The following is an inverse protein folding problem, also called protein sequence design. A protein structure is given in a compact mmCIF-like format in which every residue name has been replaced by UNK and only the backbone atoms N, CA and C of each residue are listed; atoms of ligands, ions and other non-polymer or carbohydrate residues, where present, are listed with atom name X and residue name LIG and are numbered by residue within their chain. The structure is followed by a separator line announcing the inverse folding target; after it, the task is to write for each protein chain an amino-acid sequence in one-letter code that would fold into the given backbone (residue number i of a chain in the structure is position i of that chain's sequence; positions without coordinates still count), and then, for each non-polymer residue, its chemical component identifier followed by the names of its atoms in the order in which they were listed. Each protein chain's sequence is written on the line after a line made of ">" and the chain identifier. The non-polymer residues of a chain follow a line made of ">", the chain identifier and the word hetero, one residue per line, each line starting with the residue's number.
data_IF_935381999341
#
_entry.id   IF_935381999341
#
_cell.length_a   1.000
_cell.length_b   1.000
_cell.length_c   1.000
_cell.angle_alpha   90.00
_cell.angle_beta   90.00
_cell.angle_gamma   90.00
#
_symmetry.space_group_name_H-M   'P 1'
#
loop_
_entity.id
_entity.type
_entity.pdbx_description
1 polymer ?
#
# COMPACT_ATOMS: atom_id res chain seq x y z
N UNK A 1 -17.44 -13.63 -20.83
CA UNK A 1 -16.17 -13.62 -21.67
C UNK A 1 -14.80 -14.27 -20.96
N UNK A 2 -14.22 -15.16 -21.89
CA UNK A 2 -13.16 -16.17 -21.04
C UNK A 2 -12.06 -14.93 -20.56
N UNK A 3 -11.60 -14.88 -19.49
CA UNK A 3 -10.32 -14.07 -19.34
C UNK A 3 -9.01 -14.89 -19.66
N UNK A 4 -8.37 -13.52 -20.23
CA UNK A 4 -7.00 -14.46 -20.97
C UNK A 4 -5.66 -14.85 -19.16
N UNK A 5 -5.67 -16.06 -19.32
CA UNK A 5 -4.25 -16.56 -18.19
C UNK A 5 -3.03 -15.95 -18.56
N UNK A 6 -2.57 -15.89 -17.84
CA UNK A 6 -0.92 -15.61 -18.37
C UNK A 6 -0.42 -16.39 -16.81
N UNK A 7 0.53 -17.34 -17.18
CA UNK A 7 1.04 -18.68 -15.84
C UNK A 7 2.33 -18.04 -16.06
N UNK A 8 3.09 -18.02 -15.42
CA UNK A 8 4.69 -18.13 -14.51
C UNK A 8 5.72 -17.70 -16.00
N UNK A 9 4.69 -16.06 -16.11
CA UNK A 9 6.02 -15.47 -17.66
C UNK A 9 6.55 -13.98 -16.70
N UNK A 10 7.29 -13.86 -17.75
CA UNK A 10 8.10 -12.93 -17.29
C UNK A 10 8.26 -11.32 -18.15
N UNK A 11 7.57 -10.14 -17.71
CA UNK A 11 6.71 -9.20 -18.51
C UNK A 11 8.48 -7.97 -18.25
N UNK A 12 9.17 -8.31 -19.28
CA UNK A 12 10.75 -6.78 -18.89
C UNK A 12 10.40 -5.96 -19.53
N UNK A 13 10.76 -4.26 -19.35
CA UNK A 13 10.42 -2.98 -20.25
C UNK A 13 9.29 -3.04 -20.84
N UNK A 14 8.37 -3.39 -20.51
CA UNK A 14 6.90 -3.15 -21.50
C UNK A 14 6.09 -1.62 -20.90
N UNK A 15 5.62 -0.97 -21.77
CA UNK A 15 5.02 0.26 -21.74
C UNK A 15 3.35 0.00 -22.19
N UNK A 16 2.78 -0.32 -20.70
CA UNK A 16 1.30 0.00 -20.03
C UNK A 16 1.06 1.48 -20.20
N UNK A 17 1.51 2.51 -20.33
CA UNK A 17 0.94 3.52 -19.79
C UNK A 17 -0.37 3.94 -20.65
N UNK A 18 -1.12 4.56 -19.63
CA UNK A 18 -2.56 5.03 -20.65
C UNK A 18 -2.80 4.37 -21.23
N UNK A 19 -3.06 3.20 -20.93
CA UNK A 19 -3.28 1.35 -21.65
C UNK A 19 -4.47 0.86 -21.01
N UNK A 20 -5.65 0.53 -21.07
CA UNK A 20 -6.56 -0.48 -20.69
C UNK A 20 -5.86 -1.96 -20.59
N UNK A 21 -5.89 -2.60 -19.82
CA UNK A 21 -5.83 -3.53 -19.60
C UNK A 21 -7.27 -4.27 -18.93
N UNK A 22 -7.71 -4.86 -19.29
CA UNK A 22 -8.96 -5.79 -18.83
C UNK A 22 -8.96 -7.50 -18.99
N UNK A 23 -9.63 -7.61 -18.19
CA UNK A 23 -10.31 -8.98 -18.18
C UNK A 23 -8.69 -10.15 -18.69
N UNK A 24 -8.23 -9.98 -17.99
CA UNK A 24 -6.72 -10.94 -17.41
C UNK A 24 -6.10 -11.48 -16.13
N UNK A 25 -5.82 -12.51 -16.08
CA UNK A 25 -5.67 -13.33 -14.91
C UNK A 25 -3.59 -13.65 -14.95
N UNK A 26 -3.40 -12.78 -13.89
CA UNK A 26 -1.73 -13.40 -14.34
C UNK A 26 -1.56 -14.12 -12.48
N UNK A 27 -1.09 -15.57 -12.85
CA UNK A 27 -0.57 -15.98 -11.82
C UNK A 27 0.52 -16.55 -11.74
N UNK A 28 1.35 -16.18 -11.00
CA UNK A 28 2.97 -16.16 -10.74
C UNK A 28 3.91 -15.79 -11.24
N UNK A 29 3.35 -14.54 -12.16
CA UNK A 29 4.02 -14.03 -12.93
C UNK A 29 5.82 -12.50 -12.36
N UNK A 30 6.05 -12.49 -13.30
CA UNK A 30 7.01 -10.85 -12.93
C UNK A 30 6.82 -10.26 -13.95
N UNK A 31 6.79 -8.80 -13.20
CA UNK A 31 7.05 -7.89 -14.12
C UNK A 31 8.19 -6.62 -13.73
N UNK A 32 9.12 -6.65 -14.60
CA UNK A 32 10.44 -5.74 -14.48
C UNK A 32 10.58 -4.54 -15.74
N UNK A 33 10.83 -3.75 -14.74
CA UNK A 33 10.85 -2.51 -15.44
C UNK A 33 9.49 -1.80 -16.38
N UNK A 34 8.46 -2.30 -15.81
CA UNK A 34 7.45 -2.11 -16.79
C UNK A 34 6.63 -0.61 -16.37
N UNK A 35 6.06 0.08 -17.20
CA UNK A 35 5.19 1.88 -17.20
C UNK A 35 3.81 0.77 -16.95
N UNK A 36 3.02 0.94 -16.33
CA UNK A 36 1.43 1.33 -16.42
C UNK A 36 1.10 2.44 -15.69
N UNK A 37 1.96 3.40 -16.12
CA UNK A 37 1.80 5.15 -15.40
C UNK A 37 0.14 5.20 -16.11
N UNK A 38 -1.05 6.13 -15.70
CA UNK A 38 -2.29 6.14 -15.48
C UNK A 38 -3.06 4.97 -16.95
N UNK A 39 -2.32 3.73 -16.89
CA UNK A 39 -3.22 2.68 -17.07
C UNK A 39 -4.56 2.78 -16.67
N UNK A 40 -5.53 2.34 -17.37
CA UNK A 40 -6.56 1.64 -16.66
C UNK A 40 -6.41 -0.06 -16.47
N UNK A 41 -6.44 -0.41 -14.65
CA UNK A 41 -6.09 -1.93 -14.62
C UNK A 41 -7.64 -2.89 -14.00
N UNK A 42 -8.65 -1.85 -14.33
CA UNK A 42 -9.79 -2.56 -13.58
C UNK A 42 -9.96 -3.81 -14.06
N UNK A 43 -10.63 -5.06 -13.25
CA UNK A 43 -10.93 -6.15 -13.60
C UNK A 43 -10.23 -7.47 -14.35
N UNK A 44 -9.21 -6.97 -13.77
CA UNK A 44 -7.67 -7.86 -13.75
C UNK A 44 -7.52 -8.29 -12.30
N UNK A 45 -6.86 -9.88 -12.38
CA UNK A 45 -6.57 -10.51 -11.28
C UNK A 45 -4.92 -11.00 -11.23
N UNK A 46 -4.52 -10.34 -10.33
CA UNK A 46 -2.83 -10.64 -10.20
C UNK A 46 -2.63 -11.20 -8.40
N UNK A 47 -2.33 -12.88 -8.86
CA UNK A 47 -2.31 -13.77 -7.96
C UNK A 47 -0.47 -14.80 -7.89
N UNK A 48 -0.35 -14.30 -6.82
CA UNK A 48 1.14 -14.51 -6.65
C UNK A 48 2.11 -13.82 -7.70
N UNK A 49 2.26 -12.44 -7.76
CA UNK A 49 3.31 -12.10 -8.86
C UNK A 49 4.35 -11.10 -8.04
N UNK A 50 5.11 -10.27 -8.70
CA UNK A 50 6.02 -9.92 -8.10
C UNK A 50 6.29 -8.68 -9.37
N UNK A 51 6.36 -7.23 -8.77
CA UNK A 51 6.63 -6.37 -9.78
C UNK A 51 7.51 -5.77 -8.83
N UNK A 52 8.90 -5.54 -9.60
CA UNK A 52 10.72 -5.01 -9.71
C UNK A 52 10.53 -3.52 -10.43
N UNK A 53 10.86 -2.14 -9.78
CA UNK A 53 11.24 -0.95 -10.75
C UNK A 53 10.08 -0.66 -11.62
N UNK A 54 8.84 -0.84 -11.34
CA UNK A 54 7.69 -0.67 -12.24
C UNK A 54 6.82 0.69 -11.61
N UNK A 55 6.17 1.29 -12.71
CA UNK A 55 5.62 2.42 -12.29
C UNK A 55 4.34 2.95 -12.52
N UNK A 56 3.13 2.37 -11.29
CA UNK A 56 2.42 2.50 -11.39
C UNK A 56 0.97 4.00 -11.06
N UNK A 57 1.93 4.83 -11.30
CA UNK A 57 1.53 6.17 -10.80
C UNK A 57 0.11 6.72 -11.29
N UNK A 58 -0.76 7.18 -10.71
CA UNK A 58 -2.04 7.16 -11.07
C UNK A 58 -2.87 6.66 -12.05
N UNK A 59 -2.20 4.72 -11.30
CA UNK A 59 -3.16 3.79 -12.55
C UNK A 59 -4.62 3.83 -11.68
N UNK A 60 -5.42 3.10 -11.80
CA UNK A 60 -6.85 2.39 -11.73
C UNK A 60 -6.90 1.53 -11.35
N UNK A 61 -7.43 1.06 -10.37
CA UNK A 61 -7.31 -0.42 -9.79
C UNK A 61 -9.03 -1.12 -9.64
N UNK A 62 -9.89 -0.47 -10.20
CA UNK A 62 -11.35 -0.84 -10.22
C UNK A 62 -11.76 -2.08 -10.17
N UNK A 63 -11.81 -3.07 -9.29
CA UNK A 63 -12.30 -4.60 -9.08
C UNK A 63 -11.03 -5.62 -9.41
N UNK A 64 -9.52 -5.04 -8.93
CA UNK A 64 -8.63 -5.37 -9.20
C UNK A 64 -8.22 -6.71 -8.50
N UNK A 65 -8.03 -7.91 -8.46
CA UNK A 65 -7.63 -8.51 -7.51
C UNK A 65 -5.76 -8.57 -7.14
N UNK A 66 -5.56 -8.71 -6.46
CA UNK A 66 -4.12 -8.44 -5.90
C UNK A 66 -3.59 -8.96 -4.62
N UNK A 67 -3.84 -10.49 -5.24
CA UNK A 67 -3.49 -11.54 -3.90
C UNK A 67 -1.92 -12.09 -4.11
N UNK A 68 -1.24 -11.49 -2.61
CA UNK A 68 -0.24 -12.41 -2.56
C UNK A 68 1.08 -11.33 -3.23
N UNK A 69 0.73 -10.08 -3.41
CA UNK A 69 1.73 -9.23 -4.11
C UNK A 69 2.95 -8.61 -3.72
N UNK A 70 3.85 -8.80 -4.75
CA UNK A 70 4.98 -8.38 -3.80
C UNK A 70 5.90 -6.97 -4.58
N UNK A 71 5.67 -5.80 -4.38
CA UNK A 71 6.18 -4.46 -4.98
C UNK A 71 7.43 -4.53 -4.50
N UNK A 72 8.63 -4.27 -5.32
CA UNK A 72 9.87 -3.53 -4.82
C UNK A 72 10.42 -2.30 -5.89
N UNK A 73 11.06 -1.52 -5.57
CA UNK A 73 11.59 -0.14 -6.18
C UNK A 73 10.09 0.12 -7.01
N UNK A 74 8.86 0.44 -6.78
CA UNK A 74 7.58 0.69 -7.37
C UNK A 74 7.50 1.89 -7.23
N UNK A 75 6.93 2.33 -8.42
CA UNK A 75 6.31 3.91 -7.85
C UNK A 75 4.81 3.82 -8.11
N UNK A 76 3.84 4.18 -6.93
CA UNK A 76 2.64 3.39 -6.82
C UNK A 76 1.98 5.13 -6.38
N UNK A 77 2.17 6.05 -6.57
CA UNK A 77 1.54 7.62 -6.06
C UNK A 77 0.52 7.50 -6.31
N UNK A 78 -0.35 7.90 -5.48
CA UNK A 78 -1.94 8.48 -6.17
C UNK A 78 -2.75 7.27 -6.92
N UNK A 79 -2.13 5.88 -6.02
CA UNK A 79 -3.61 4.79 -6.27
C UNK A 79 -4.18 5.13 -4.94
N UNK A 80 -5.67 4.53 -5.72
CA UNK A 80 -6.98 4.49 -4.86
C UNK A 80 -7.10 2.70 -4.73
N UNK A 81 -6.54 2.33 -3.60
CA UNK A 81 -7.08 1.13 -3.49
C UNK A 81 -8.28 0.38 -2.62
N UNK A 82 -8.80 1.15 -2.53
CA UNK A 82 -10.08 1.74 -2.09
C UNK A 82 -11.34 0.84 -2.57
N UNK A 83 -11.39 0.64 -3.99
CA UNK A 83 -11.72 0.26 -5.03
C UNK A 83 -11.54 -1.02 -5.59
N UNK A 84 -10.34 -1.61 -5.08
CA UNK A 84 -9.86 -3.01 -5.43
C UNK A 84 -10.81 -4.10 -5.21
N UNK A 85 -10.46 -5.10 -5.50
CA UNK A 85 -11.34 -6.50 -5.01
C UNK A 85 -10.47 -6.81 -3.70
N UNK A 86 -11.63 -6.88 -2.90
CA UNK A 86 -11.32 -6.89 -0.99
C UNK A 86 -11.57 -8.39 -0.97
N UNK A 87 -11.56 -8.77 -1.58
CA UNK A 87 -11.24 -11.17 -1.81
C UNK A 87 -10.08 -11.33 -2.33
N UNK A 88 -9.36 -10.43 -2.96
CA UNK A 88 -7.85 -10.55 -3.69
C UNK A 88 -7.22 -9.59 -2.79
N UNK A 89 -6.98 -9.34 -1.67
CA UNK A 89 -6.17 -8.05 -1.38
C UNK A 89 -5.21 -8.76 -0.49
N UNK A 90 -3.96 -8.71 -0.52
CA UNK A 90 -2.82 -9.32 0.03
C UNK A 90 -0.81 -8.94 -0.52
N UNK A 91 -0.79 -7.64 0.06
CA UNK A 91 0.61 -6.80 -0.42
C UNK A 91 1.44 -6.84 0.52
N UNK A 92 2.69 -6.89 0.00
CA UNK A 92 3.91 -6.13 0.24
C UNK A 92 4.83 -5.23 -0.34
N UNK A 93 5.18 -4.17 0.48
CA UNK A 93 6.29 -3.30 -0.34
C UNK A 93 7.27 -3.09 0.31
N UNK A 94 8.51 -2.78 -0.64
CA UNK A 94 10.36 -2.98 -0.25
C UNK A 94 10.74 -1.43 -1.11
N UNK A 95 10.88 -0.40 -0.83
CA UNK A 95 11.37 0.56 -1.32
C UNK A 95 10.68 1.31 -2.04
N UNK A 96 9.68 1.23 -2.09
CA UNK A 96 8.33 1.60 -2.56
C UNK A 96 8.13 3.46 -2.23
N UNK A 97 7.30 3.90 -3.35
CA UNK A 97 7.00 5.29 -3.36
C UNK A 97 5.54 5.05 -3.18
N UNK A 98 4.39 5.37 -2.28
CA UNK A 98 3.43 5.12 -2.38
C UNK A 98 2.91 6.25 -1.97
N UNK A 99 3.56 7.81 -2.11
CA UNK A 99 2.68 8.76 -1.87
C UNK A 99 1.15 9.62 -2.19
N UNK A 100 0.33 10.16 -1.58
CA UNK A 100 -1.47 10.35 -1.37
C UNK A 100 -1.83 8.93 -2.31
N UNK A 101 -1.57 7.90 -2.13
CA UNK A 101 -2.13 6.46 -1.98
C UNK A 101 -3.55 6.51 -0.96
N UNK A 102 -4.35 5.84 -1.33
CA UNK A 102 -5.58 5.87 -0.17
C UNK A 102 -5.41 4.06 -0.25
N UNK A 103 -5.70 3.47 1.71
CA UNK A 103 -6.28 2.49 1.69
C UNK A 103 -7.37 2.26 2.40
N UNK A 104 -8.26 3.41 2.16
CA UNK A 104 -9.44 3.62 2.90
C UNK A 104 -10.15 2.09 3.21
N UNK A 105 -10.34 2.07 3.95
CA UNK A 105 -11.88 0.36 4.49
C UNK A 105 -11.16 -0.72 4.23
N UNK A 106 -9.56 -0.69 4.01
CA UNK A 106 -9.03 -1.78 3.46
C UNK A 106 -8.67 -2.82 4.01
N UNK A 107 -8.37 -4.15 4.44
CA UNK A 107 -7.83 -5.51 5.19
C UNK A 107 -6.29 -5.75 4.68
N UNK A 108 -5.25 -4.64 5.77
CA UNK A 108 -3.83 -4.90 5.72
C UNK A 108 -3.19 -5.16 6.76
N UNK A 109 -3.65 -6.53 6.97
CA UNK A 109 -3.50 -7.27 8.46
C UNK A 109 -1.76 -8.10 7.76
N UNK A 110 -1.00 -7.66 9.01
CA UNK A 110 0.65 -8.04 8.45
C UNK A 110 1.31 -8.06 7.60
N UNK A 111 0.67 -6.70 6.59
CA UNK A 111 1.33 -5.96 5.66
C UNK A 111 3.04 -5.37 5.84
N UNK A 112 3.49 -5.77 5.22
CA UNK A 112 4.94 -5.07 5.37
C UNK A 112 5.19 -4.11 4.23
N UNK A 113 5.59 -3.02 5.10
CA UNK A 113 6.41 -1.64 3.90
C UNK A 113 7.36 -1.47 4.98
N UNK A 114 8.42 -1.66 4.32
CA UNK A 114 9.87 -1.66 4.23
C UNK A 114 10.65 -0.43 3.23
N UNK A 115 11.42 0.43 4.24
CA UNK A 115 11.86 1.20 3.42
C UNK A 115 11.15 2.31 2.31
N UNK A 116 9.95 2.51 2.62
CA UNK A 116 8.92 3.67 1.93
C UNK A 116 8.70 4.43 2.60
N UNK A 117 7.91 5.61 1.28
CA UNK A 117 7.55 6.82 1.00
C UNK A 117 5.90 6.50 1.57
N UNK A 118 4.88 7.21 2.28
CA UNK A 118 4.02 6.84 2.25
C UNK A 118 3.49 8.25 2.97
N UNK A 119 3.60 9.24 2.17
CA UNK A 119 3.67 11.00 2.62
C UNK A 119 1.98 11.00 1.95
N UNK A 120 1.45 11.77 2.88
CA UNK A 120 0.08 11.78 2.48
C UNK A 120 -1.08 10.58 2.12
N UNK A 121 -0.48 9.69 2.69
CA UNK A 121 -1.01 8.27 2.94
C UNK A 121 -2.69 8.13 3.53
N UNK A 122 -3.86 7.81 2.73
CA UNK A 122 -4.58 7.93 3.60
C UNK A 122 -4.90 6.10 4.03
N UNK A 123 -4.82 5.63 5.49
CA UNK A 123 -4.92 4.64 5.92
C UNK A 123 -6.61 4.67 6.85
N UNK A 124 -7.52 5.68 6.36
CA UNK A 124 -8.84 6.13 7.64
C UNK A 124 -9.37 4.23 7.10
N UNK A 125 -9.89 3.90 8.72
CA UNK A 125 -10.88 2.72 8.74
C UNK A 125 -10.46 1.71 7.77
N UNK A 126 -8.95 1.59 7.66
CA UNK A 126 -8.15 0.17 7.44
C UNK A 126 -7.68 -0.58 8.39
N UNK A 127 -7.93 -2.00 8.24
CA UNK A 127 -7.19 -3.03 9.62
C UNK A 127 -5.73 -3.47 9.14
N UNK A 128 -4.75 -2.67 9.98
CA UNK A 128 -3.37 -2.95 9.78
C UNK A 128 -3.25 -3.66 10.80
N UNK A 129 -4.11 -4.36 11.75
CA UNK A 129 -3.66 -5.48 12.52
C UNK A 129 -2.15 -6.16 12.27
N UNK A 130 -0.88 -6.09 13.19
CA UNK A 130 0.17 -6.73 12.76
C UNK A 130 0.96 -5.82 11.84
N UNK A 131 0.47 -4.87 10.96
CA UNK A 131 1.53 -4.57 10.06
C UNK A 131 2.79 -3.98 10.62
N UNK A 132 3.95 -3.69 9.67
CA UNK A 132 4.91 -3.45 10.05
C UNK A 132 5.47 -2.49 9.06
N UNK A 133 5.65 -0.85 9.65
CA UNK A 133 6.28 -0.07 9.16
C UNK A 133 7.59 0.44 9.51
N UNK A 134 8.50 -0.54 8.66
CA UNK A 134 10.27 -0.73 8.64
C UNK A 134 10.52 0.40 8.14
N UNK A 135 11.50 1.68 8.54
CA UNK A 135 12.60 2.52 8.14
C UNK A 135 11.17 3.85 7.18
N UNK A 136 10.14 3.75 7.17
CA UNK A 136 9.33 4.59 6.06
C UNK A 136 8.78 6.13 7.31
N UNK A 137 8.63 6.90 5.55
CA UNK A 137 8.36 8.31 6.17
C UNK A 137 6.75 8.16 5.81
N UNK A 138 6.21 8.77 6.96
CA UNK A 138 4.65 8.78 7.32
C UNK A 138 4.14 10.18 7.44
N UNK A 139 5.23 11.16 6.78
CA UNK A 139 4.49 12.32 7.11
C UNK A 139 3.40 12.37 6.42
N UNK A 140 2.56 13.38 6.79
CA UNK A 140 0.96 13.69 6.50
C UNK A 140 0.26 12.19 6.42
N UNK A 141 0.67 11.13 6.94
CA UNK A 141 -0.41 10.12 6.82
C UNK A 141 -1.51 10.15 7.67
N UNK A 142 -2.68 9.76 7.37
CA UNK A 142 -3.87 9.87 7.82
C UNK A 142 -4.63 8.29 8.26
N UNK A 143 -4.60 7.97 9.76
CA UNK A 143 -5.03 7.28 10.78
C UNK A 143 -6.32 7.75 11.12
N UNK A 144 -7.82 7.63 10.48
CA UNK A 144 -8.65 7.95 11.05
C UNK A 144 -9.48 5.88 11.58
N UNK A 145 -10.26 6.03 12.91
CA UNK A 145 -11.28 5.09 13.19
C UNK A 145 -10.02 3.61 12.48
N UNK A 146 -8.75 3.93 12.34
CA UNK A 146 -8.18 2.26 11.90
C UNK A 146 -8.02 1.33 12.86
N UNK A 147 -7.92 0.13 12.43
CA UNK A 147 -6.90 -0.98 13.69
C UNK A 147 -5.73 -1.10 13.23
N UNK A 148 -4.56 -0.44 13.88
CA UNK A 148 -3.55 -0.52 14.61
C UNK A 148 -2.93 -1.43 15.40
N UNK A 149 -3.79 -2.45 16.20
CA UNK A 149 -3.57 -3.39 17.12
C UNK A 149 -2.24 -4.28 16.95
N UNK A 150 -1.00 -4.17 17.70
CA UNK A 150 0.24 -5.01 17.50
C UNK A 150 1.06 -4.25 16.12
N UNK A 151 0.94 -3.15 15.48
CA UNK A 151 1.10 -2.67 14.41
C UNK A 151 2.58 -2.14 14.87
N UNK A 152 3.75 -2.23 14.12
CA UNK A 152 5.14 -1.93 14.25
C UNK A 152 5.44 -0.28 13.96
N UNK A 153 5.62 0.19 14.71
CA UNK A 153 5.88 2.17 14.05
C UNK A 153 7.47 2.24 14.91
N UNK A 154 8.16 1.37 15.12
CA UNK A 154 9.11 2.00 15.92
C UNK A 154 10.56 2.28 15.37
N UNK A 155 10.38 2.15 13.71
CA UNK A 155 11.27 2.74 12.64
C UNK A 155 11.22 3.63 11.93
N UNK A 156 9.84 3.74 11.99
CA UNK A 156 9.04 4.63 11.07
C UNK A 156 9.56 6.11 11.38
N UNK A 157 9.01 7.13 10.93
CA UNK A 157 8.80 8.98 11.27
C UNK A 157 8.21 9.15 10.79
N UNK A 158 7.92 10.63 11.55
CA UNK A 158 6.61 11.54 10.98
C UNK A 158 5.27 11.14 10.77
N UNK A 159 4.99 9.96 11.89
CA UNK A 159 3.69 9.82 12.05
C UNK A 159 2.98 10.37 13.29
N UNK A 160 1.98 10.70 12.50
CA UNK A 160 1.03 11.45 13.82
C UNK A 160 -0.49 11.47 13.72
N UNK A 161 -1.18 10.76 14.78
CA UNK A 161 -2.61 10.34 15.06
C UNK A 161 -3.54 10.19 16.50
N UNK A 162 -4.34 10.51 16.19
CA UNK A 162 -4.90 10.39 17.89
C UNK A 162 -5.54 8.79 18.46
N UNK A 163 -4.53 8.30 19.44
CA UNK A 163 -4.51 7.04 19.75
C UNK A 163 -5.98 7.12 20.30
N UNK A 164 -6.56 7.57 20.35
CA UNK A 164 -8.25 7.55 20.66
C UNK A 164 -9.25 7.49 19.99
N UNK A 165 -8.53 7.55 18.49
CA UNK A 165 -9.47 7.45 17.53
C UNK A 165 -9.31 6.35 16.58
N UNK A 166 -8.40 5.74 17.11
CA UNK A 166 -7.80 4.68 16.40
C UNK A 166 -7.21 3.26 17.47
N UNK A 167 -7.41 2.34 16.78
CA UNK A 167 -7.29 0.92 18.01
C UNK A 167 -6.21 0.68 17.80
N UNK A 168 -5.48 1.00 19.02
CA UNK A 168 -3.58 0.88 18.83
C UNK A 168 -3.38 -0.08 19.72
N UNK A 169 -4.15 -1.18 20.51
CA UNK A 169 -3.63 -2.31 21.42
C UNK A 169 -2.38 -3.13 21.20
N UNK A 170 -1.26 -2.64 21.86
CA UNK A 170 -0.47 -3.44 21.82
C UNK A 170 0.58 -2.95 20.33
N UNK A 171 -0.08 -1.79 19.84
CA UNK A 171 0.82 -1.24 19.14
C UNK A 171 2.78 -0.94 19.42
N UNK A 172 3.53 -0.58 18.81
CA UNK A 172 4.89 -0.69 19.36
C UNK A 172 5.52 0.93 18.13
N UNK A 173 5.90 1.77 19.11
CA UNK A 173 6.48 3.50 18.37
C UNK A 173 7.69 3.16 19.38
N UNK A 174 8.97 4.03 18.66
CA UNK A 174 9.77 4.59 18.98
C UNK A 174 9.46 5.81 20.12
N UNK A 175 10.30 6.16 21.06
CA UNK A 175 10.58 6.79 22.12
C UNK A 175 10.70 8.43 21.69
N UNK A 176 11.20 8.78 20.32
CA UNK A 176 11.78 9.70 19.56
C UNK A 176 10.16 10.22 19.19
N UNK A 177 9.25 9.37 18.58
CA UNK A 177 8.44 9.70 17.93
C UNK A 177 6.98 9.99 18.42
N UNK A 178 7.43 10.03 19.82
CA UNK A 178 5.97 10.06 20.42
C UNK A 178 5.30 11.46 20.20
N UNK A 179 5.88 12.24 19.70
CA UNK A 179 5.02 13.93 20.00
C UNK A 179 4.18 13.64 19.02
N UNK A 180 4.27 13.19 17.95
CA UNK A 180 2.70 12.62 16.98
C UNK A 180 1.70 12.21 17.06
N UNK A 181 2.11 11.12 18.36
CA UNK A 181 0.73 10.43 19.23
C UNK A 181 0.31 11.35 20.34
N UNK A 182 0.73 12.78 20.40
CA UNK A 182 0.42 13.79 21.66
C UNK A 182 -0.07 15.18 20.67
N UNK A 183 0.04 15.42 19.85
CA UNK A 183 -0.15 16.50 19.12
C UNK A 183 -1.76 17.11 19.01
N UNK A 184 -2.77 16.22 19.47
CA UNK A 184 -3.74 16.58 19.39
C UNK A 184 -3.98 17.41 21.12
N UNK A 185 -3.33 17.37 22.00
CA UNK A 185 -3.23 17.56 23.03
C UNK A 185 -2.33 19.54 22.82
N UNK A 186 -1.50 19.58 21.95
CA UNK A 186 -1.12 21.29 21.86
C UNK A 186 0.40 21.17 22.95
N UNK A 187 0.56 20.30 23.44
CA UNK A 187 1.42 20.38 24.28
C UNK A 187 2.74 20.79 23.88
N UNK A 188 3.69 21.58 25.10
CA UNK A 188 4.85 22.41 24.96
C UNK A 188 6.13 21.19 24.77
N UNK A 189 6.70 20.88 24.09
CA UNK A 189 7.89 19.62 23.92
C UNK A 189 9.07 19.88 23.86
N UNK A 190 10.18 19.67 24.58
CA UNK A 190 11.38 19.83 25.07
C UNK A 190 11.92 18.24 24.61
#
# INVERSE_FOLDING_TARGET
>A
MDTLLHQGKTFENIDYSEKKLADLEFFNCDFVNCNFSKSDLGNNDFIDCNFKNCNFSLATLRNTGLKNIKFTDCKLMGLDFSYSNAFLFSMNFQGCILDYSTFLQRKLKKTNFFDCSLKDVDFSEADLTQAVFKNCDLSNATFVRSILEKADFRTAKNYSFDPEDNRVKNAKFSRLELAGLLEKFNLDIE
#
